data_IF_456634368965
#
_entry.id   IF_456634368965
#
_cell.length_a   1.000
_cell.length_b   1.000
_cell.length_c   1.000
_cell.angle_alpha   90.00
_cell.angle_beta   90.00
_cell.angle_gamma   90.00
#
_symmetry.space_group_name_H-M   'P 1'
#
loop_
_entity.id
_entity.type
_entity.pdbx_description
1 polymer ?
#
# COMPACT_ATOMS: atom_id res chain seq x y z
N UNK A 1 16.79 -9.22 -40.59
CA UNK A 1 15.54 -8.77 -40.56
C UNK A 1 15.38 -9.78 -38.86
N UNK A 2 15.78 -10.93 -39.56
CA UNK A 2 14.59 -12.24 -38.42
C UNK A 2 15.70 -12.38 -36.80
N UNK A 3 16.92 -11.82 -37.08
CA UNK A 3 18.01 -12.23 -36.20
C UNK A 3 17.56 -10.75 -34.39
N UNK A 4 16.85 -9.78 -35.76
CA UNK A 4 16.99 -8.55 -34.86
C UNK A 4 15.55 -8.28 -34.06
N UNK A 5 14.64 -9.31 -34.85
CA UNK A 5 13.03 -9.64 -34.36
C UNK A 5 12.94 -10.56 -33.01
N UNK A 6 14.25 -11.69 -33.65
CA UNK A 6 14.10 -12.84 -32.69
C UNK A 6 14.77 -12.10 -31.04
N UNK A 7 15.86 -11.03 -31.32
CA UNK A 7 16.51 -10.14 -29.86
C UNK A 7 15.66 -9.52 -29.56
N UNK A 8 14.63 -8.47 -30.25
CA UNK A 8 13.87 -7.83 -30.18
C UNK A 8 12.96 -8.34 -28.66
N UNK A 9 12.00 -9.64 -29.28
CA UNK A 9 11.12 -10.41 -28.55
C UNK A 9 11.46 -10.87 -27.13
N UNK A 10 13.05 -11.68 -27.43
CA UNK A 10 13.60 -12.41 -26.36
C UNK A 10 13.84 -10.80 -25.02
N UNK A 11 14.26 -9.66 -25.33
CA UNK A 11 14.56 -8.56 -24.15
C UNK A 11 13.26 -8.15 -23.62
N UNK A 12 12.22 -8.09 -24.68
CA UNK A 12 10.93 -8.06 -24.08
C UNK A 12 10.18 -9.23 -22.94
N UNK A 13 10.71 -10.25 -23.16
CA UNK A 13 9.84 -11.61 -22.13
C UNK A 13 11.04 -11.43 -21.21
N UNK A 14 12.65 -11.28 -21.38
CA UNK A 14 12.94 -11.47 -20.19
C UNK A 14 12.57 -9.74 -19.26
N UNK A 15 12.48 -8.82 -19.86
CA UNK A 15 11.79 -7.81 -19.36
C UNK A 15 10.47 -7.73 -18.34
N UNK A 16 9.62 -8.93 -18.77
CA UNK A 16 8.37 -8.88 -18.39
C UNK A 16 8.53 -9.96 -17.24
N UNK A 17 9.61 -10.71 -17.40
CA UNK A 17 10.17 -11.94 -16.29
C UNK A 17 10.60 -11.33 -14.80
N UNK A 18 11.53 -10.33 -15.68
CA UNK A 18 11.85 -9.98 -14.28
C UNK A 18 11.28 -8.73 -13.32
N UNK A 19 9.72 -7.92 -14.24
CA UNK A 19 9.19 -7.82 -13.23
C UNK A 19 8.01 -8.74 -12.46
N UNK A 20 8.05 -9.55 -13.14
CA UNK A 20 7.72 -10.98 -12.02
C UNK A 20 8.21 -11.29 -10.80
N UNK A 21 9.28 -11.35 -11.23
CA UNK A 21 10.40 -11.50 -10.22
C UNK A 21 10.64 -10.62 -8.83
N UNK A 22 10.65 -9.33 -9.28
CA UNK A 22 10.76 -7.54 -8.70
C UNK A 22 9.06 -7.74 -7.52
N UNK A 23 8.16 -8.44 -8.27
CA UNK A 23 6.94 -8.18 -7.55
C UNK A 23 6.99 -9.51 -6.53
N UNK A 24 7.18 -10.85 -6.76
CA UNK A 24 7.50 -11.81 -5.62
C UNK A 24 8.40 -11.27 -5.08
N UNK A 25 9.65 -10.99 -5.33
CA UNK A 25 11.04 -10.74 -4.18
C UNK A 25 10.30 -9.20 -3.32
N UNK A 26 9.63 -8.56 -3.75
CA UNK A 26 9.22 -7.13 -2.91
C UNK A 26 8.04 -7.55 -2.23
N UNK A 27 7.24 -8.44 -2.71
CA UNK A 27 5.54 -8.72 -1.76
C UNK A 27 6.44 -9.93 -0.16
N UNK A 28 7.66 -11.10 -0.88
CA UNK A 28 8.24 -11.92 -0.10
C UNK A 28 8.62 -11.10 1.44
N UNK A 29 9.32 -10.14 0.91
CA UNK A 29 10.17 -9.31 2.20
C UNK A 29 9.01 -8.09 2.84
N UNK A 30 8.07 -7.97 2.04
CA UNK A 30 6.75 -6.90 3.04
C UNK A 30 6.09 -8.50 3.95
N UNK A 31 6.05 -9.42 3.57
CA UNK A 31 5.49 -10.73 4.14
C UNK A 31 6.24 -10.82 5.62
N UNK A 32 7.70 -10.99 5.03
CA UNK A 32 8.69 -10.92 6.12
C UNK A 32 8.72 -10.43 7.35
N UNK A 33 8.67 -8.76 7.07
CA UNK A 33 9.11 -7.86 7.84
C UNK A 33 7.45 -7.76 8.73
N UNK A 34 6.18 -7.96 8.07
CA UNK A 34 4.86 -7.87 8.46
C UNK A 34 4.38 -9.60 9.18
N UNK A 35 5.42 -10.58 9.38
CA UNK A 35 5.03 -12.07 9.90
C UNK A 35 4.37 -11.88 11.21
N UNK A 36 4.93 -10.91 12.18
CA UNK A 36 4.35 -11.26 13.39
C UNK A 36 2.22 -10.70 13.14
N UNK A 37 2.49 -9.72 12.51
CA UNK A 37 0.81 -9.68 12.15
C UNK A 37 0.35 -10.47 11.55
N UNK A 38 0.92 -10.70 10.36
CA UNK A 38 0.26 -12.15 9.31
C UNK A 38 0.08 -13.10 9.69
N UNK A 39 0.60 -13.75 11.17
CA UNK A 39 0.39 -15.12 11.86
C UNK A 39 -0.66 -15.05 12.87
N UNK A 40 -0.48 -13.67 13.14
CA UNK A 40 -1.42 -13.37 14.89
C UNK A 40 -3.06 -12.98 13.54
N UNK A 41 -2.66 -12.60 12.63
CA UNK A 41 -3.94 -12.23 12.22
C UNK A 41 -4.71 -13.92 11.66
N UNK A 42 -4.34 -14.92 11.09
CA UNK A 42 -4.50 -16.40 11.35
C UNK A 42 -4.44 -17.18 12.58
N UNK A 43 -3.62 -16.83 13.83
CA UNK A 43 -4.09 -17.60 14.59
C UNK A 43 -5.18 -16.99 16.14
N UNK A 44 -5.56 -15.61 15.93
CA UNK A 44 -6.05 -15.17 16.53
C UNK A 44 -7.43 -15.02 15.41
N UNK A 45 -8.29 -15.44 16.59
CA UNK A 45 -9.99 -14.65 16.25
C UNK A 45 -10.04 -13.23 16.59
N UNK A 46 -10.12 -12.52 15.65
CA UNK A 46 -10.56 -11.18 15.83
C UNK A 46 -11.58 -11.08 16.63
N UNK A 47 -11.47 -10.42 18.15
CA UNK A 47 -12.12 -9.75 19.13
C UNK A 47 -11.97 -8.56 19.69
N UNK A 48 -12.82 -7.88 20.30
CA UNK A 48 -11.83 -6.88 21.11
C UNK A 48 -11.11 -7.04 22.16
N UNK A 49 -10.94 -8.09 22.74
CA UNK A 49 -9.57 -8.38 23.67
C UNK A 49 -8.28 -9.04 23.03
N UNK A 50 -8.56 -9.42 21.43
CA UNK A 50 -7.01 -8.97 20.64
C UNK A 50 -6.47 -7.75 19.92
N UNK A 51 -7.59 -7.04 19.67
CA UNK A 51 -7.28 -5.91 19.14
C UNK A 51 -6.14 -5.13 19.47
N UNK A 52 -5.47 -5.18 20.68
CA UNK A 52 -4.20 -4.46 21.11
C UNK A 52 -3.18 -4.68 20.85
N UNK A 53 -2.87 -6.26 20.73
CA UNK A 53 -1.55 -7.34 20.20
C UNK A 53 -1.86 -7.13 18.39
N UNK A 54 -3.21 -6.89 18.08
CA UNK A 54 -2.94 -6.68 16.87
C UNK A 54 -2.83 -5.40 15.99
N UNK A 55 -2.47 -4.36 16.77
CA UNK A 55 -2.63 -3.02 16.69
C UNK A 55 -0.84 -2.78 16.54
N UNK A 56 -0.23 -3.67 17.97
CA UNK A 56 1.29 -3.48 18.44
C UNK A 56 1.93 -4.15 16.93
N UNK A 57 1.28 -5.43 16.70
CA UNK A 57 1.91 -6.20 15.72
C UNK A 57 1.84 -5.79 14.15
N UNK A 58 1.28 -4.74 13.79
CA UNK A 58 0.79 -4.17 12.36
C UNK A 58 1.41 -2.67 12.24
N UNK A 59 2.32 -1.90 13.47
CA UNK A 59 2.20 -0.93 13.49
C UNK A 59 3.73 -1.36 11.79
N UNK A 60 4.13 -1.88 11.95
CA UNK A 60 5.49 -2.52 10.57
C UNK A 60 4.87 -2.27 9.53
N UNK A 61 3.44 -2.41 9.21
CA UNK A 61 2.70 -2.19 7.75
C UNK A 61 3.33 -0.95 7.23
N UNK A 62 3.16 0.42 7.76
CA UNK A 62 3.35 1.69 7.19
C UNK A 62 4.54 1.91 6.69
N UNK A 63 5.50 1.53 7.37
CA UNK A 63 7.10 1.26 6.98
C UNK A 63 7.18 0.47 6.19
N UNK A 64 6.94 -0.38 6.07
CA UNK A 64 7.16 -1.64 4.65
C UNK A 64 6.42 -1.47 4.02
N UNK A 65 4.63 -0.71 3.91
CA UNK A 65 4.54 -0.54 2.32
C UNK A 65 5.37 0.67 1.71
N UNK A 66 5.70 2.00 2.62
CA UNK A 66 6.93 2.81 1.95
C UNK A 66 8.14 2.21 1.26
N UNK A 67 8.62 1.27 2.34
CA UNK A 67 9.87 0.56 1.36
C UNK A 67 9.40 -0.52 0.07
N UNK A 68 8.06 -0.82 -0.29
CA UNK A 68 7.87 -1.80 -1.35
C UNK A 68 7.58 -0.40 -2.24
N UNK A 69 7.00 0.70 -1.94
CA UNK A 69 6.56 1.64 -3.09
C UNK A 69 7.88 2.33 -3.40
N UNK A 70 9.03 2.56 -2.51
CA UNK A 70 10.02 3.13 -3.08
C UNK A 70 11.39 2.17 -3.93
N UNK A 71 10.86 1.21 -3.46
CA UNK A 71 12.06 -0.47 -3.86
C UNK A 71 11.20 -0.30 -5.26
N UNK A 72 10.21 -0.45 -5.90
CA UNK A 72 9.46 -0.49 -7.10
C UNK A 72 9.43 0.51 -8.14
N UNK A 73 8.84 1.83 -7.28
CA UNK A 73 9.89 2.95 -7.79
C UNK A 73 11.06 3.14 -8.84
N UNK A 74 11.65 2.36 -7.84
CA UNK A 74 13.62 2.61 -8.57
C UNK A 74 14.02 1.54 -9.22
N UNK A 75 13.11 0.45 -9.26
CA UNK A 75 13.93 -0.87 -9.77
C UNK A 75 14.01 -1.09 -10.84
N UNK A 76 13.84 0.10 -11.80
CA UNK A 76 14.32 -0.28 -13.13
C UNK A 76 16.09 0.56 -13.38
N UNK A 77 16.16 1.16 -12.59
CA UNK A 77 17.07 1.94 -12.39
C UNK A 77 18.37 1.30 -11.73
N UNK A 78 17.77 0.65 -10.44
CA UNK A 78 19.04 -0.08 -9.41
C UNK A 78 18.00 -1.42 -8.74
N UNK A 79 17.91 -2.68 -9.84
CA UNK A 79 17.51 -4.24 -9.94
C UNK A 79 17.29 -4.84 -8.28
N UNK A 80 18.41 -4.31 -7.65
CA UNK A 80 18.80 -4.41 -6.43
C UNK A 80 17.94 -4.95 -5.27
N UNK A 81 16.54 -5.61 -5.34
CA UNK A 81 15.73 -5.43 -4.42
C UNK A 81 15.45 -5.43 -3.14
N UNK A 82 15.95 -6.87 -2.64
CA UNK A 82 16.83 -6.86 -1.47
C UNK A 82 17.56 -6.04 -0.64
N UNK A 83 18.49 -4.94 -1.25
CA UNK A 83 19.57 -4.65 -0.45
C UNK A 83 18.41 -3.30 -0.16
N UNK A 84 17.39 -2.40 -1.73
CA UNK A 84 17.28 -1.53 -1.65
C UNK A 84 16.14 -1.05 -0.74
N UNK A 85 15.14 -2.37 -0.51
CA UNK A 85 14.02 -2.46 0.65
C UNK A 85 14.51 -2.33 1.88
N UNK A 86 15.40 -3.07 2.19
CA UNK A 86 15.77 -2.77 3.64
C UNK A 86 16.60 -1.31 3.72
N UNK A 87 17.52 -0.90 3.00
CA UNK A 87 17.46 0.58 2.95
C UNK A 87 16.19 1.60 3.08
N UNK A 88 15.44 0.90 2.46
CA UNK A 88 13.93 2.54 2.12
C UNK A 88 13.66 1.75 3.64
N UNK A 89 13.42 0.70 3.74
CA UNK A 89 12.75 0.40 5.51
C UNK A 89 13.27 1.09 6.37
N UNK A 90 14.69 0.80 6.60
CA UNK A 90 15.38 1.98 7.29
C UNK A 90 15.26 3.54 8.09
N UNK A 91 14.62 3.91 6.49
CA UNK A 91 14.34 5.20 6.39
C UNK A 91 13.07 5.17 6.58
N UNK A 92 12.03 4.64 5.98
CA UNK A 92 10.93 4.44 6.38
C UNK A 92 10.53 4.49 8.13
N UNK A 93 10.98 3.55 8.80
CA UNK A 93 11.11 3.11 10.08
C UNK A 93 11.23 4.53 10.59
N UNK A 94 12.55 5.52 10.42
CA UNK A 94 13.32 6.55 11.16
C UNK A 94 12.02 7.72 10.87
N UNK A 95 11.28 7.80 9.75
CA UNK A 95 10.27 8.97 9.52
C UNK A 95 9.16 8.84 9.56
N UNK A 96 8.19 7.40 9.33
CA UNK A 96 7.14 7.27 9.61
C UNK A 96 6.74 6.18 10.43
N UNK A 97 7.50 6.09 11.89
CA UNK A 97 7.19 5.12 12.38
C UNK A 97 6.46 5.87 13.87
N UNK A 98 6.29 6.95 14.04
CA UNK A 98 5.52 7.54 14.45
C UNK A 98 3.63 7.83 14.45
N UNK A 99 4.40 8.71 12.79
CA UNK A 99 2.38 8.11 12.02
C UNK A 99 1.96 7.10 12.00
N UNK A 100 2.94 5.93 11.96
CA UNK A 100 2.27 4.72 11.69
C UNK A 100 1.38 4.20 12.99
N UNK A 101 2.13 4.57 14.40
CA UNK A 101 1.43 4.07 15.18
C UNK A 101 0.03 4.79 15.84
N UNK A 102 0.27 6.25 15.35
CA UNK A 102 -1.64 6.90 15.11
C UNK A 102 -1.95 6.55 14.25
N UNK A 103 -1.70 5.92 12.53
CA UNK A 103 -2.88 5.54 11.83
C UNK A 103 -3.36 4.10 12.40
N UNK A 104 -2.49 3.31 12.85
CA UNK A 104 -2.83 2.26 13.13
C UNK A 104 -3.89 2.09 14.16
N UNK A 105 -3.55 2.89 15.53
CA UNK A 105 -4.29 2.94 16.57
C UNK A 105 -5.97 3.61 16.22
N UNK A 106 -6.05 4.62 15.16
CA UNK A 106 -7.27 5.29 14.56
C UNK A 106 -8.23 3.73 13.35
N UNK A 107 -7.16 2.96 12.83
CA UNK A 107 -7.82 1.85 12.52
C UNK A 107 -8.20 0.68 12.84
N UNK A 108 -7.53 0.59 13.88
CA UNK A 108 -8.03 -0.87 15.38
C UNK A 108 -9.20 -0.18 15.85
N UNK A 109 -8.98 1.00 16.38
CA UNK A 109 -10.27 2.34 16.31
C UNK A 109 -11.43 1.83 16.02
N UNK A 110 -11.31 2.22 14.69
CA UNK A 110 -13.02 1.61 13.93
C UNK A 110 -12.89 -0.25 13.45
N UNK A 111 -12.26 -0.86 13.55
CA UNK A 111 -12.16 -2.48 13.34
C UNK A 111 -12.98 -2.73 15.09
N UNK A 112 -12.34 -1.90 15.94
CA UNK A 112 -13.30 -2.09 17.18
C UNK A 112 -14.86 -1.90 16.96
N UNK A 113 -15.25 -0.38 16.84
CA UNK A 113 -16.51 0.23 16.33
C UNK A 113 -17.16 -0.54 15.60
N UNK A 114 -16.75 -1.09 14.54
CA UNK A 114 -17.25 -2.09 13.51
C UNK A 114 -17.89 -3.35 14.13
N UNK A 115 -17.32 -4.02 15.08
CA UNK A 115 -17.10 -5.21 15.98
C UNK A 115 -18.94 -4.70 16.85
N UNK A 116 -18.52 -3.87 17.55
CA UNK A 116 -19.64 -3.54 18.08
C UNK A 116 -21.06 -3.12 17.52
N UNK A 117 -20.91 -2.06 16.94
CA UNK A 117 -21.87 -2.01 15.93
C UNK A 117 -22.46 -2.97 15.30
N UNK A 118 -21.96 -4.09 14.47
CA UNK A 118 -22.51 -5.05 13.94
C UNK A 118 -23.41 -5.80 14.51
N UNK A 119 -22.87 -6.37 15.96
CA UNK A 119 -23.87 -6.52 17.13
C UNK A 119 -25.11 -6.26 17.68
N UNK A 120 -25.23 -4.86 17.05
CA UNK A 120 -26.68 -3.97 17.71
C UNK A 120 -27.59 -3.64 16.21
N UNK A 121 -28.16 -4.28 16.06
CA UNK A 121 -29.20 -4.01 14.76
C UNK A 121 -29.92 -2.42 14.60
N UNK A 122 -29.86 -1.49 15.93
CA UNK A 122 -30.16 -0.18 16.30
C UNK A 122 -28.83 0.59 15.53
N UNK A 123 -27.61 -0.13 15.61
CA UNK A 123 -26.45 0.97 14.98
C UNK A 123 -26.09 0.88 13.58
N UNK A 124 -26.87 0.06 12.71
CA UNK A 124 -26.49 -0.54 11.26
C UNK A 124 -26.28 0.78 10.66
N UNK A 125 -26.49 2.05 10.86
CA UNK A 125 -25.88 2.95 9.93
C UNK A 125 -24.34 3.30 9.97
N UNK A 126 -24.86 3.67 11.33
CA UNK A 126 -23.10 3.41 12.25
C UNK A 126 -21.96 2.74 11.84
N UNK A 127 -22.63 1.45 11.11
CA UNK A 127 -21.66 0.30 10.85
C UNK A 127 -21.27 0.40 9.49
N UNK A 128 -22.13 0.71 8.43
CA UNK A 128 -21.88 1.41 7.28
C UNK A 128 -20.82 2.58 7.24
N UNK A 129 -20.79 3.37 8.13
CA UNK A 129 -19.93 4.46 8.30
C UNK A 129 -18.68 4.27 8.26
N UNK A 130 -18.86 3.05 9.34
CA UNK A 130 -17.65 3.27 10.01
C UNK A 130 -16.62 2.30 8.79
N UNK A 131 -17.45 1.44 8.41
CA UNK A 131 -16.72 0.90 6.90
C UNK A 131 -16.36 1.58 5.79
N UNK A 132 -17.26 2.42 5.63
CA UNK A 132 -17.08 3.76 4.44
C UNK A 132 -15.27 4.49 4.94
N UNK A 133 -15.35 5.10 6.64
CA UNK A 133 -14.35 5.74 7.52
C UNK A 133 -12.75 4.96 7.37
N UNK A 134 -13.36 2.87 7.30
CA UNK A 134 -12.33 2.52 7.15
C UNK A 134 -11.34 2.57 5.89
N UNK A 135 -12.22 2.10 5.05
CA UNK A 135 -11.86 2.07 3.72
C UNK A 135 -11.21 3.29 3.40
N UNK A 136 -11.70 4.63 3.27
CA UNK A 136 -11.70 6.03 3.16
C UNK A 136 -9.62 6.42 3.74
N UNK A 137 -9.91 5.63 5.16
CA UNK A 137 -8.37 6.12 6.04
C UNK A 137 -7.13 5.24 5.17
N UNK A 138 -7.81 4.00 5.04
CA UNK A 138 -6.28 2.89 3.61
C UNK A 138 -6.51 3.38 2.74
N UNK A 139 -7.37 4.59 2.24
CA UNK A 139 -6.97 4.36 0.29
C UNK A 139 -6.12 6.08 0.60
N UNK A 140 -6.60 6.89 1.64
CA UNK A 140 -5.42 7.41 1.65
C UNK A 140 -4.11 7.59 2.20
N UNK A 141 -4.33 6.38 3.09
CA UNK A 141 -2.68 6.18 3.72
C UNK A 141 -1.70 5.49 2.28
N UNK A 142 -2.32 4.60 1.50
CA UNK A 142 -1.57 4.39 0.31
C UNK A 142 -1.18 5.67 -0.62
N UNK A 143 -2.52 6.53 -0.56
CA UNK A 143 -2.08 7.84 -1.28
C UNK A 143 -0.82 8.68 -0.75
N UNK A 144 -1.09 8.96 0.38
CA UNK A 144 0.03 9.52 1.33
C UNK A 144 1.50 8.95 0.80
N UNK A 145 1.40 7.95 0.97
CA UNK A 145 2.82 7.09 1.17
C UNK A 145 2.87 7.35 -0.83
N UNK A 146 2.47 6.93 -1.58
CA UNK A 146 2.37 7.31 -2.97
C UNK A 146 3.40 8.82 -2.91
N UNK A 147 2.61 10.28 -2.45
CA UNK A 147 2.88 10.94 -2.55
C UNK A 147 4.64 11.56 -2.12
N UNK A 148 4.19 10.75 -0.92
CA UNK A 148 5.28 11.06 0.11
C UNK A 148 6.97 10.24 -0.71
N UNK A 149 6.97 9.47 -1.35
CA UNK A 149 7.84 8.64 -2.34
C UNK A 149 8.48 9.71 -3.37
N UNK A 150 7.54 10.56 -3.63
CA UNK A 150 7.81 11.50 -5.64
C UNK A 150 8.15 12.50 -4.81
N UNK A 151 7.92 13.22 -3.85
CA UNK A 151 8.82 14.10 -3.27
C UNK A 151 9.16 14.34 -1.75
N UNK A 152 10.37 15.61 -1.75
CA UNK A 152 11.20 15.30 -0.47
C UNK A 152 10.00 16.42 0.08
N UNK A 153 9.18 16.27 0.85
CA UNK A 153 8.34 17.23 1.66
C UNK A 153 8.40 16.23 3.50
N UNK A 154 7.98 17.12 4.30
CA UNK A 154 7.46 17.22 5.30
C UNK A 154 6.38 16.58 5.70
N UNK A 155 6.10 15.36 7.06
CA UNK A 155 4.64 14.67 6.93
C UNK A 155 3.42 15.57 7.09
N UNK A 156 3.60 16.66 7.36
CA UNK A 156 2.83 17.67 7.17
C UNK A 156 1.91 18.30 6.01
N UNK A 157 2.97 19.09 5.01
CA UNK A 157 2.91 19.01 3.92
C UNK A 157 2.81 18.19 2.88
N UNK A 158 3.05 16.79 3.13
CA UNK A 158 2.53 15.22 2.33
C UNK A 158 1.43 15.26 2.88
N UNK A 159 0.78 15.61 3.79
CA UNK A 159 -0.54 15.16 3.80
C UNK A 159 -1.30 16.13 2.80
N UNK A 160 -1.14 17.71 3.44
CA UNK A 160 -2.14 18.67 2.84
C UNK A 160 -1.97 18.75 1.64
N UNK A 161 -1.13 17.61 0.90
CA UNK A 161 -0.50 17.89 -0.69
C UNK A 161 -1.78 16.81 -1.21
N UNK A 162 -1.75 15.61 -0.27
CA UNK A 162 -2.77 14.46 -0.59
C UNK A 162 -4.34 14.93 -0.58
N UNK A 163 -4.37 15.54 0.75
CA UNK A 163 -5.69 15.93 0.67
C UNK A 163 -5.94 17.00 -0.51
N UNK A 164 -5.24 17.14 -1.09
CA UNK A 164 -5.41 18.61 -2.18
C UNK A 164 -5.65 17.45 -3.10
N UNK A 165 -4.78 16.48 -3.19
CA UNK A 165 -4.81 15.81 -4.30
C UNK A 165 -6.13 14.85 -4.95
N UNK A 166 -6.85 14.43 -3.53
CA UNK A 166 -7.90 13.53 -3.56
C UNK A 166 -8.96 13.96 -3.92
N UNK A 167 -8.95 15.88 -3.77
CA UNK A 167 -9.89 16.62 -4.42
C UNK A 167 -10.12 16.94 -5.35
N UNK A 168 -8.88 17.35 -6.18
CA UNK A 168 -9.14 17.40 -7.21
C UNK A 168 -8.39 16.97 -8.41
N UNK A 169 -8.41 15.47 -8.18
CA UNK A 169 -7.89 14.22 -8.67
C UNK A 169 -8.75 13.29 -8.08
N UNK A 170 -10.26 13.26 -7.38
CA UNK A 170 -10.47 12.20 -7.04
C UNK A 170 -11.21 11.33 -7.65
N UNK A 171 -11.21 11.36 -9.04
CA UNK A 171 -11.51 9.78 -9.98
C UNK A 171 -10.55 8.92 -9.05
N UNK A 172 -9.32 9.31 -9.89
CA UNK A 172 -7.96 8.20 -9.48
C UNK A 172 -7.78 8.21 -8.47
N UNK A 173 -7.74 9.23 -7.17
CA UNK A 173 -7.69 8.51 -5.51
C UNK A 173 -9.20 7.48 -5.42
N UNK A 174 -10.43 7.75 -5.86
CA UNK A 174 -11.17 6.53 -5.94
C UNK A 174 -10.70 5.46 -6.83
N UNK A 175 -10.21 5.35 -7.45
CA UNK A 175 -9.97 4.21 -8.36
C UNK A 175 -8.84 3.49 -7.54
N UNK A 176 -7.88 3.56 -6.55
CA UNK A 176 -7.22 3.61 -5.52
C UNK A 176 -7.41 2.69 -4.82
N UNK A 177 -9.17 3.42 -4.71
CA UNK A 177 -10.07 2.24 -3.55
C UNK A 177 -10.51 1.62 -4.14
N UNK A 178 -11.38 1.03 -5.27
CA UNK A 178 -11.49 0.16 -5.79
C UNK A 178 -10.30 -0.76 -6.52
N UNK A 179 -8.67 -0.54 -6.79
CA UNK A 179 -8.08 -1.25 -6.85
C UNK A 179 -7.79 -2.55 -5.55
N UNK A 180 -7.60 -1.78 -4.08
CA UNK A 180 -7.34 -2.24 -2.87
C UNK A 180 -8.93 -3.16 -2.79
N UNK A 181 -9.82 -2.91 -2.83
CA UNK A 181 -10.94 -3.88 -2.77
C UNK A 181 -10.98 -5.06 -3.83
N UNK A 182 -11.20 -4.88 -5.04
CA UNK A 182 -10.78 -5.85 -6.20
C UNK A 182 -9.30 -6.56 -5.39
N UNK A 183 -8.36 -6.38 -4.88
CA UNK A 183 -7.09 -6.76 -4.59
C UNK A 183 -7.96 -7.75 -3.05
N UNK A 184 -8.31 -7.76 -2.31
CA UNK A 184 -9.10 -8.40 -1.54
C UNK A 184 -10.09 -9.31 -1.87
N UNK A 185 -10.97 -8.94 -2.67
CA UNK A 185 -11.53 -9.93 -3.31
C UNK A 185 -10.75 -11.29 -3.51
N UNK A 186 -9.72 -10.79 -4.61
CA UNK A 186 -9.03 -11.69 -5.23
C UNK A 186 -8.38 -12.44 -3.99
N UNK A 187 -7.68 -11.83 -2.98
CA UNK A 187 -7.51 -12.86 -1.66
C UNK A 187 -8.30 -13.82 -1.36
N UNK A 188 -9.46 -13.35 -1.17
CA UNK A 188 -10.77 -14.58 -0.57
C UNK A 188 -10.69 -15.75 -1.72
N UNK A 189 -10.51 -15.37 -3.23
CA UNK A 189 -10.84 -16.35 -4.15
C UNK A 189 -9.59 -17.00 -4.41
N UNK A 190 -8.35 -16.60 -4.25
CA UNK A 190 -7.08 -17.26 -5.20
C UNK A 190 -6.25 -16.91 -4.09
N UNK A 191 -5.89 -17.25 -2.68
CA UNK A 191 -5.43 -16.84 -1.52
C UNK A 191 -3.92 -17.08 -1.77
N UNK A 192 -3.22 -18.06 -2.40
CA UNK A 192 -2.16 -18.52 -2.60
C UNK A 192 -1.30 -17.85 -3.56
N UNK A 193 -1.76 -17.31 -4.64
CA UNK A 193 -1.33 -16.25 -5.65
C UNK A 193 -1.25 -14.72 -4.94
N UNK A 194 -2.02 -14.57 -3.78
CA UNK A 194 -2.08 -13.33 -3.09
C UNK A 194 -0.81 -13.20 -1.94
N UNK A 195 -0.94 -14.49 -1.24
CA UNK A 195 0.61 -14.49 -0.41
C UNK A 195 1.61 -14.37 -1.94
N UNK A 196 1.50 -14.98 -3.25
CA UNK A 196 3.22 -14.78 -3.76
C UNK A 196 3.09 -13.38 -4.36
N UNK A 197 2.26 -12.57 -4.21
CA UNK A 197 1.95 -11.25 -5.02
C UNK A 197 1.14 -9.85 -4.37
N UNK A 198 0.48 -10.06 -3.50
CA UNK A 198 -0.88 -9.30 -3.34
C UNK A 198 -0.46 -8.16 -2.99
N UNK A 199 0.47 -7.89 -1.70
CA UNK A 199 0.55 -6.60 -1.59
C UNK A 199 1.56 -5.76 -2.69
N UNK A 200 2.49 -6.41 -3.21
CA UNK A 200 3.48 -5.98 -4.23
C UNK A 200 2.20 -5.22 -5.28
N UNK A 201 2.49 -6.31 -6.09
CA UNK A 201 0.85 -5.93 -6.79
C UNK A 201 -0.21 -4.83 -6.78
N UNK A 202 -1.14 -5.12 -5.28
CA UNK A 202 -1.98 -3.90 -5.25
C UNK A 202 -1.02 -2.66 -5.25
N UNK A 203 -0.05 -2.36 -4.27
CA UNK A 203 1.02 -1.17 -4.17
C UNK A 203 1.21 -0.99 -5.71
N UNK A 204 1.67 -1.78 -6.82
CA UNK A 204 2.14 -1.47 -7.80
C UNK A 204 0.92 -0.83 -8.74
N UNK A 205 0.02 -1.32 -8.97
CA UNK A 205 -1.63 -0.92 -9.39
C UNK A 205 -2.36 0.61 -9.02
N UNK A 206 -1.62 0.43 -7.94
CA UNK A 206 -2.02 1.98 -7.16
C UNK A 206 -0.90 3.07 -7.91
N UNK A 207 0.34 2.79 -7.79
CA UNK A 207 1.29 3.72 -8.25
C UNK A 207 1.01 4.10 -9.53
N UNK A 208 0.85 3.19 -10.61
CA UNK A 208 0.60 2.83 -12.14
C UNK A 208 -0.54 4.04 -12.10
N UNK A 209 -1.72 3.68 -11.35
CA UNK A 209 -2.89 4.76 -11.52
C UNK A 209 -2.94 5.96 -11.15
N UNK A 210 -1.79 6.18 -9.70
CA UNK A 210 -1.69 7.59 -9.65
C UNK A 210 -0.59 8.43 -10.35
N UNK A 211 -0.02 7.58 -11.59
CA UNK A 211 1.28 8.08 -12.18
C UNK A 211 0.53 9.78 -12.66
N UNK A 212 -0.79 9.55 -13.35
CA UNK A 212 -0.85 10.39 -14.32
C UNK A 212 -1.10 11.97 -13.36
N UNK A 213 -1.74 11.68 -11.74
CA UNK A 213 -1.29 12.69 -11.03
C UNK A 213 -0.57 13.23 -10.30
N UNK A 214 1.09 12.66 -10.65
CA UNK A 214 2.88 12.38 -10.38
C UNK A 214 2.80 13.79 -11.33
N UNK A 215 2.75 13.30 -12.99
CA UNK A 215 2.85 14.01 -13.64
C UNK A 215 2.40 15.20 -13.92
N UNK A 216 1.23 15.33 -13.57
CA UNK A 216 0.67 16.80 -13.43
C UNK A 216 1.08 17.74 -12.08
N UNK A 217 1.41 17.12 -11.44
CA UNK A 217 1.98 18.08 -10.29
C UNK A 217 3.37 18.37 -10.83
N UNK A 218 4.27 17.73 -11.23
CA UNK A 218 5.46 17.99 -11.56
C UNK A 218 5.27 19.16 -12.73
N UNK A 219 4.68 19.19 -13.72
CA UNK A 219 4.59 19.93 -14.71
C UNK A 219 4.15 21.43 -13.61
N UNK A 220 3.02 21.28 -13.07
CA UNK A 220 2.83 22.41 -12.26
C UNK A 220 4.12 23.21 -11.11
N UNK A 221 5.21 22.25 -10.94
CA UNK A 221 6.08 22.46 -10.39
C UNK A 221 7.51 23.51 -11.48
N UNK A 222 7.62 22.98 -12.50
CA UNK A 222 8.46 23.65 -13.80
C UNK A 222 7.69 24.38 -14.28
N UNK A 223 6.42 25.03 -14.28
CA UNK A 223 6.18 25.93 -14.86
C UNK A 223 6.00 27.13 -14.21
N UNK A 224 6.28 27.17 -12.85
CA UNK A 224 6.34 28.18 -11.43
C UNK A 224 7.32 28.63 -11.03
#
# INVERSE_FOLDING_TARGET
>A
MKKDELLYKLYHYTSYLNYIIWLFEANMLFLLMNFPFVVLIFILDIRLGTLPILYLSSVTLIPSTYAVIKTLKNVETEPKIIKNFFVHLKMGYKRLFKLSLVFMFFLWIMVGNIFITAQLPSLQILFWLNILFLLVLITFTINFLIVMVNWKQTIKETAILTIKLAIVKSIRSNLNFLILIGTFILLKLFPIYLLMFGASLAILLCMINFKPVIDFVNRQIEEA
#
